data_IF_795937401779
#
_entry.id   IF_795937401779
#
_cell.length_a   1.000
_cell.length_b   1.000
_cell.length_c   1.000
_cell.angle_alpha   90.00
_cell.angle_beta   90.00
_cell.angle_gamma   90.00
#
_symmetry.space_group_name_H-M   'P 1'
#
loop_
_entity.id
_entity.type
_entity.pdbx_description
1 polymer ?
#
# COMPACT_ATOMS: atom_id res chain seq x y z
N UNK A 1 5.39 11.70 -2.91
CA UNK A 1 6.19 11.41 -2.90
C UNK A 1 5.64 9.90 -2.68
N UNK A 2 6.49 9.06 -2.81
CA UNK A 2 5.85 7.35 -2.50
C UNK A 2 5.87 7.32 -0.91
N UNK A 3 5.35 5.71 -0.85
CA UNK A 3 4.99 5.17 0.51
C UNK A 3 6.56 4.69 0.42
N UNK A 4 7.05 4.12 -0.05
CA UNK A 4 9.00 3.88 0.33
C UNK A 4 9.83 4.78 0.26
N UNK A 5 9.70 5.87 0.18
CA UNK A 5 10.15 7.67 0.56
C UNK A 5 9.97 7.98 1.90
N UNK A 6 8.41 7.57 2.11
CA UNK A 6 7.69 8.03 3.56
C UNK A 6 8.41 6.64 4.69
N UNK A 7 8.93 6.18 3.97
CA UNK A 7 9.16 4.50 5.15
C UNK A 7 10.70 4.79 5.80
N UNK A 8 11.64 5.45 4.23
CA UNK A 8 13.07 5.87 4.89
C UNK A 8 13.04 6.84 5.24
N UNK A 9 12.12 7.98 5.49
CA UNK A 9 11.91 9.00 6.73
C UNK A 9 11.53 8.79 8.06
N UNK A 10 10.63 7.92 7.99
CA UNK A 10 10.05 7.11 9.07
C UNK A 10 8.51 8.34 9.27
N UNK A 11 8.35 8.30 7.83
CA UNK A 11 6.65 9.46 7.39
C UNK A 11 5.61 8.52 7.82
N UNK A 12 5.01 7.91 8.65
CA UNK A 12 4.42 6.37 9.25
C UNK A 12 2.51 7.39 8.89
N UNK A 13 2.64 8.65 8.69
CA UNK A 13 1.64 9.54 8.67
C UNK A 13 1.08 9.72 7.44
N UNK A 14 2.27 9.99 6.54
CA UNK A 14 2.09 9.87 4.87
C UNK A 14 1.58 8.98 4.64
N UNK A 15 2.57 7.42 5.16
CA UNK A 15 2.20 5.97 4.65
C UNK A 15 0.35 5.31 4.93
N UNK A 16 -0.18 5.84 6.28
CA UNK A 16 -1.39 5.91 6.56
C UNK A 16 -2.84 6.25 5.64
N UNK A 17 -1.89 7.75 5.25
CA UNK A 17 -3.00 8.65 4.55
C UNK A 17 -2.84 8.12 3.37
N UNK A 18 -1.88 7.42 2.41
CA UNK A 18 -1.59 6.83 1.19
C UNK A 18 -2.17 5.55 0.94
N UNK A 19 -1.84 4.56 2.00
CA UNK A 19 -2.66 3.44 2.15
C UNK A 19 -4.34 3.39 2.22
N UNK A 20 -4.84 3.97 3.00
CA UNK A 20 -6.19 5.09 3.52
C UNK A 20 -6.55 4.71 1.91
N UNK A 21 -6.03 5.66 1.12
CA UNK A 21 -6.73 6.21 -0.52
C UNK A 21 -6.64 5.13 -0.86
N UNK A 22 -5.66 4.34 -1.31
CA UNK A 22 -5.65 3.22 -1.93
C UNK A 22 -6.53 2.84 -2.06
N UNK A 23 -6.92 1.92 -0.84
CA UNK A 23 -7.96 1.05 -0.47
C UNK A 23 -9.46 1.68 -0.67
N UNK A 24 -9.54 2.95 -0.54
CA UNK A 24 -10.87 3.12 -1.24
C UNK A 24 -10.78 3.32 -2.86
N UNK A 25 -9.99 3.52 -3.10
CA UNK A 25 -9.80 3.96 -4.97
C UNK A 25 -10.02 2.54 -5.34
N UNK A 26 -8.87 1.35 -4.68
CA UNK A 26 -9.37 -0.23 -5.12
C UNK A 26 -10.22 -0.96 -5.16
N UNK A 27 -10.92 -0.44 -3.86
CA UNK A 27 -12.40 -1.41 -3.48
C UNK A 27 -13.46 -0.76 -4.21
N UNK A 28 -13.45 0.27 -5.17
CA UNK A 28 -14.35 0.54 -5.87
C UNK A 28 -14.44 0.62 -7.55
N UNK A 29 -12.75 -0.28 -7.66
CA UNK A 29 -12.74 -0.80 -9.36
C UNK A 29 -12.54 -2.60 -9.00
N UNK A 30 -12.95 -3.15 -7.87
CA UNK A 30 -13.25 -4.47 -7.37
C UNK A 30 -11.49 -5.32 -7.31
N UNK A 31 -10.79 -4.37 -7.15
CA UNK A 31 -9.48 -5.14 -6.78
C UNK A 31 -9.61 -5.22 -5.02
N UNK A 32 -9.96 -6.40 -5.00
CA UNK A 32 -10.05 -7.03 -3.48
C UNK A 32 -8.57 -7.35 -3.22
N UNK A 33 -7.93 -7.71 -3.68
CA UNK A 33 -6.75 -8.14 -3.05
C UNK A 33 -5.56 -6.93 -2.90
N UNK A 34 -5.93 -5.73 -3.70
CA UNK A 34 -5.07 -4.75 -3.29
C UNK A 34 -5.78 -4.06 -2.41
N UNK A 35 -7.55 -4.28 -2.00
CA UNK A 35 -7.72 -3.56 -0.84
C UNK A 35 -7.54 -3.90 0.26
N UNK A 36 -7.17 -5.02 0.29
CA UNK A 36 -6.75 -5.88 1.48
C UNK A 36 -4.92 -5.57 2.10
N UNK A 37 -4.16 -5.34 1.25
CA UNK A 37 -2.85 -5.20 1.25
C UNK A 37 -2.99 -3.67 1.35
N UNK A 38 -3.53 -2.78 1.17
CA UNK A 38 -4.33 -1.32 1.53
C UNK A 38 -4.63 -1.44 3.19
N UNK A 39 -5.41 -2.06 3.95
CA UNK A 39 -5.89 -1.99 5.60
C UNK A 39 -4.55 -2.53 5.84
N UNK A 40 -3.63 -4.08 5.55
CA UNK A 40 -2.57 -4.34 6.10
C UNK A 40 -1.44 -3.22 6.47
N UNK A 41 -1.28 -2.64 5.44
CA UNK A 41 -0.37 -1.38 5.00
C UNK A 41 -0.75 -0.20 6.11
N UNK A 42 -2.19 0.31 6.27
CA UNK A 42 -2.72 1.15 6.80
C UNK A 42 -2.64 0.98 8.48
N UNK A 43 -2.60 -0.34 8.99
CA UNK A 43 -2.76 -1.47 10.21
C UNK A 43 -1.00 -1.31 10.88
N UNK A 44 -0.03 -1.46 9.52
CA UNK A 44 0.92 -1.56 10.15
C UNK A 44 2.10 -0.16 10.21
N UNK A 45 1.73 1.04 9.50
CA UNK A 45 1.46 2.30 9.59
C UNK A 45 0.66 2.92 10.66
N UNK A 46 0.09 2.69 11.10
CA UNK A 46 -0.21 3.14 12.35
C UNK A 46 0.36 2.21 13.73
N UNK A 47 0.74 1.58 14.31
CA UNK A 47 1.42 0.35 14.61
C UNK A 47 3.00 0.76 14.38
N UNK A 48 3.54 1.63 14.05
CA UNK A 48 5.02 2.22 13.24
C UNK A 48 5.57 0.62 13.32
N UNK A 49 5.08 0.01 12.73
CA UNK A 49 6.03 -1.80 12.13
C UNK A 49 6.62 -1.80 10.81
N UNK A 50 7.65 -1.34 10.98
CA UNK A 50 8.85 -0.75 9.88
C UNK A 50 8.68 -1.68 8.56
N UNK A 51 8.65 -3.35 9.51
CA UNK A 51 9.38 -4.08 8.44
C UNK A 51 7.84 -4.98 7.87
N UNK A 52 6.83 -4.44 8.83
CA UNK A 52 5.36 -5.43 7.74
C UNK A 52 5.11 -4.15 6.85
N UNK A 53 4.99 -2.54 7.19
CA UNK A 53 4.84 -1.41 6.13
C UNK A 53 5.91 -2.02 5.17
N UNK A 54 7.27 -2.36 5.02
CA UNK A 54 7.95 -2.48 3.65
C UNK A 54 7.38 -3.71 3.04
N UNK A 55 7.09 -4.71 3.99
CA UNK A 55 6.49 -5.86 3.51
C UNK A 55 4.98 -5.67 2.21
N UNK A 56 4.65 -4.82 3.20
CA UNK A 56 3.23 -4.69 2.34
C UNK A 56 2.96 -3.98 1.16
N UNK A 57 4.25 -2.85 1.11
CA UNK A 57 4.72 -1.84 0.19
C UNK A 57 5.17 -3.01 -1.30
N UNK A 58 6.10 -3.46 -0.91
CA UNK A 58 6.47 -4.79 -1.99
C UNK A 58 5.45 -5.46 -2.34
N UNK A 59 4.41 -6.00 -1.80
CA UNK A 59 3.71 -6.85 -2.38
C UNK A 59 2.49 -6.20 -3.25
N UNK A 60 2.21 -4.97 -2.52
CA UNK A 60 1.21 -3.42 -3.53
C UNK A 60 2.30 -3.40 -5.11
N UNK A 61 3.10 -3.05 -4.73
CA UNK A 61 3.99 -2.41 -6.29
C UNK A 61 4.16 -3.71 -6.82
N UNK A 62 4.71 -5.06 -6.46
CA UNK A 62 4.11 -6.37 -7.49
C UNK A 62 2.97 -6.44 -8.16
N UNK A 63 2.22 -6.69 -7.26
CA UNK A 63 0.21 -6.70 -7.70
C UNK A 63 0.46 -5.78 -8.69
N UNK A 64 0.74 -4.56 -8.50
CA UNK A 64 0.35 -3.48 -9.78
C UNK A 64 1.25 -3.96 -10.93
N UNK A 65 2.21 -4.06 -10.83
CA UNK A 65 3.34 -3.72 -11.62
C UNK A 65 2.75 -5.54 -12.78
N UNK A 66 2.01 -6.67 -12.13
CA UNK A 66 1.55 -7.42 -12.09
C UNK A 66 0.06 -7.21 -13.29
N UNK A 67 -0.49 -6.41 -12.92
CA UNK A 67 -2.22 -6.04 -13.06
C UNK A 67 -1.28 -5.03 -14.86
N UNK A 68 -0.76 -4.18 -14.75
CA UNK A 68 0.09 -3.55 -15.91
C UNK A 68 0.35 -4.32 -16.98
N UNK A 69 0.90 -5.72 -17.03
CA UNK A 69 1.36 -6.56 -17.84
C UNK A 69 -0.05 -7.23 -18.89
N UNK A 70 -1.22 -7.31 -17.95
CA UNK A 70 -2.06 -7.82 -18.21
C UNK A 70 -3.60 -7.24 -19.07
N UNK A 71 -3.25 -5.99 -19.94
CA UNK A 71 -3.89 -4.99 -20.56
C UNK A 71 -3.11 -5.79 -21.70
N UNK A 72 -4.26 -6.66 -22.50
CA UNK A 72 -3.73 -6.82 -23.85
C UNK A 72 -5.39 -6.45 -24.46
#
# INVERSE_FOLDING_TARGET
MTMTAALQNTDYKTIETLAHRLKGASGGYGFAELTDMGKFLEISAKNRHAAEAQKWINAMSQYIEQVEIVYE
#
